data_IF_135074383902
#
_entry.id   IF_135074383902
#
_cell.length_a   1.000
_cell.length_b   1.000
_cell.length_c   1.000
_cell.angle_alpha   90.00
_cell.angle_beta   90.00
_cell.angle_gamma   90.00
#
_symmetry.space_group_name_H-M   'P 1'
#
loop_
_entity.id
_entity.type
_entity.pdbx_description
1 polymer ?
#
# COMPACT_ATOMS: atom_id res chain seq x y z
N UNK A 1 -35.28 -1.95 41.07
CA UNK A 1 -35.32 -1.04 39.58
C UNK A 1 -34.02 -0.66 39.27
N UNK A 2 -33.52 -1.85 38.25
CA UNK A 2 -32.36 -2.20 38.12
C UNK A 2 -32.24 -2.23 36.14
N UNK A 3 -31.90 -1.38 36.00
CA UNK A 3 -31.54 -1.16 34.65
C UNK A 3 -30.17 -2.15 34.19
N UNK A 4 -29.83 -2.67 33.11
CA UNK A 4 -28.96 -4.24 32.72
C UNK A 4 -28.72 -2.95 31.33
N UNK A 5 -26.55 -2.66 31.51
CA UNK A 5 -26.60 -1.70 30.17
C UNK A 5 -25.71 -3.03 29.33
N UNK A 6 -26.39 -3.69 28.54
CA UNK A 6 -25.59 -4.64 27.92
C UNK A 6 -27.23 -4.71 26.35
N UNK A 7 -27.09 -3.43 25.57
CA UNK A 7 -28.04 -3.82 24.25
C UNK A 7 -26.89 -2.74 23.23
N UNK A 8 -25.50 -3.59 23.19
CA UNK A 8 -24.72 -3.17 21.94
C UNK A 8 -24.06 -4.36 21.64
N UNK A 9 -24.42 -5.26 21.17
CA UNK A 9 -24.16 -6.43 20.67
C UNK A 9 -24.94 -6.50 19.04
N UNK A 10 -23.50 -6.98 18.20
CA UNK A 10 -23.87 -7.43 16.35
C UNK A 10 -24.22 -6.62 15.96
N UNK A 11 -23.68 -5.27 15.38
CA UNK A 11 -24.01 -5.09 13.51
C UNK A 11 -24.05 -6.53 13.03
N UNK A 12 -25.06 -7.06 12.58
CA UNK A 12 -25.41 -8.47 12.51
C UNK A 12 -24.68 -8.47 11.07
N UNK A 13 -23.92 -9.53 11.19
CA UNK A 13 -23.68 -10.96 9.77
C UNK A 13 -24.75 -11.45 9.06
N UNK A 14 -25.30 -10.67 8.77
CA UNK A 14 -26.41 -11.39 7.87
C UNK A 14 -26.70 -12.04 6.65
N UNK A 15 -26.42 -13.51 7.22
CA UNK A 15 -26.06 -14.36 6.03
C UNK A 15 -27.11 -14.14 4.57
N UNK A 16 -26.77 -13.49 3.72
CA UNK A 16 -27.30 -13.41 2.43
C UNK A 16 -28.38 -14.61 1.98
N UNK A 17 -29.50 -13.94 1.72
CA UNK A 17 -30.56 -14.98 1.29
C UNK A 17 -30.79 -15.53 0.44
N UNK A 18 -29.73 -14.89 -0.83
CA UNK A 18 -29.54 -15.46 -1.87
C UNK A 18 -28.82 -16.92 -1.80
N UNK A 19 -27.59 -17.11 -0.41
CA UNK A 19 -27.07 -17.83 0.17
C UNK A 19 -27.82 -19.09 -0.11
N UNK A 20 -28.77 -18.25 1.66
CA UNK A 20 -29.96 -18.95 2.37
C UNK A 20 -30.64 -20.18 0.88
N UNK A 21 -31.25 -19.68 0.04
CA UNK A 21 -32.21 -20.22 -1.32
C UNK A 21 -31.14 -21.08 -1.83
N UNK A 22 -29.78 -21.46 -1.82
CA UNK A 22 -29.00 -22.01 -2.42
C UNK A 22 -28.37 -22.99 -1.43
N UNK A 23 -28.46 -22.74 0.09
CA UNK A 23 -28.33 -23.73 1.16
C UNK A 23 -26.63 -23.67 1.17
N UNK A 24 -26.21 -22.48 0.96
CA UNK A 24 -24.59 -22.66 0.94
C UNK A 24 -24.29 -21.50 2.22
N UNK A 25 -23.19 -21.69 2.85
CA UNK A 25 -22.83 -20.80 4.10
C UNK A 25 -21.40 -20.73 4.11
N UNK A 26 -20.76 -19.45 4.30
CA UNK A 26 -19.41 -18.30 3.37
C UNK A 26 -18.41 -19.62 3.99
N UNK A 27 -17.13 -19.63 3.85
CA UNK A 27 -16.83 -19.23 2.39
C UNK A 27 -17.27 -20.12 1.24
N UNK A 28 -17.80 -19.53 0.39
CA UNK A 28 -17.98 -19.75 -0.97
C UNK A 28 -17.24 -19.50 -1.92
N UNK A 29 -17.39 -20.25 -3.52
CA UNK A 29 -16.82 -20.14 -4.42
C UNK A 29 -17.87 -19.97 -5.91
N UNK A 30 -17.57 -19.28 -6.57
CA UNK A 30 -18.37 -19.41 -8.08
C UNK A 30 -18.77 -21.15 -8.28
N UNK A 31 -18.19 -21.87 -8.28
CA UNK A 31 -18.41 -23.25 -8.49
C UNK A 31 -19.46 -23.77 -7.76
N UNK A 32 -19.21 -23.40 -6.23
CA UNK A 32 -19.97 -24.29 -5.31
C UNK A 32 -21.91 -23.13 -5.30
N UNK A 33 -21.68 -22.08 -6.19
CA UNK A 33 -22.99 -21.65 -6.23
C UNK A 33 -23.32 -22.06 -7.26
N UNK A 34 -22.87 -22.71 -8.40
CA UNK A 34 -23.05 -23.00 -9.86
C UNK A 34 -23.54 -24.73 -9.05
N UNK A 35 -22.86 -25.30 -8.41
CA UNK A 35 -23.26 -26.81 -8.28
C UNK A 35 -24.29 -26.91 -7.43
N UNK A 36 -24.80 -25.72 -6.26
CA UNK A 36 -25.86 -25.58 -5.56
C UNK A 36 -27.14 -25.39 -6.31
N UNK A 37 -27.13 -24.47 -7.53
CA UNK A 37 -27.98 -24.25 -8.26
C UNK A 37 -28.82 -25.46 -9.71
N UNK A 38 -27.27 -26.15 -9.85
CA UNK A 38 -27.71 -26.85 -10.77
C UNK A 38 -28.32 -28.23 -9.98
N UNK A 39 -28.12 -28.70 -8.69
CA UNK A 39 -28.41 -29.49 -7.69
C UNK A 39 -29.90 -29.27 -7.91
N UNK A 40 -30.65 -27.97 -7.26
CA UNK A 40 -31.75 -27.59 -6.74
C UNK A 40 -32.60 -26.95 -8.11
N UNK A 41 -31.94 -26.70 -9.28
CA UNK A 41 -32.71 -26.47 -11.17
C UNK A 41 -33.51 -28.08 -11.31
N UNK A 42 -32.59 -28.90 -10.89
CA UNK A 42 -32.77 -29.81 -11.43
C UNK A 42 -34.51 -30.68 -10.61
N UNK A 43 -34.34 -30.34 -9.14
CA UNK A 43 -35.44 -30.49 -8.31
C UNK A 43 -36.87 -29.49 -8.89
N UNK A 44 -36.65 -28.14 -9.02
CA UNK A 44 -37.63 -27.56 -9.04
C UNK A 44 -38.17 -27.24 -10.58
N UNK A 45 -37.71 -28.12 -11.54
CA UNK A 45 -37.84 -28.10 -12.77
C UNK A 45 -39.49 -28.84 -13.32
N UNK A 46 -39.96 -27.46 -14.62
CA UNK A 46 -41.39 -27.89 -14.25
C UNK A 46 -42.03 -28.78 -15.20
N UNK A 47 -41.14 -29.80 -15.97
CA UNK A 47 -41.50 -30.65 -16.16
C UNK A 47 -41.56 -31.69 -15.57
N UNK A 48 -41.81 -31.49 -14.44
CA UNK A 48 -41.33 -32.96 -12.91
C UNK A 48 -42.14 -32.07 -12.11
N UNK A 49 -43.69 -31.27 -12.33
CA UNK A 49 -44.37 -30.48 -11.92
C UNK A 49 -44.08 -29.46 -10.91
N UNK A 50 -42.97 -29.02 -11.16
CA UNK A 50 -42.32 -27.58 -10.30
C UNK A 50 -43.53 -26.45 -10.61
N UNK A 51 -42.89 -25.40 -9.85
CA UNK A 51 -43.79 -24.19 -9.33
C UNK A 51 -43.04 -23.05 -10.36
N UNK A 52 -43.20 -22.45 -11.48
CA UNK A 52 -42.50 -21.35 -12.05
C UNK A 52 -41.81 -20.19 -11.43
N UNK A 53 -42.69 -19.97 -10.82
CA UNK A 53 -42.59 -18.79 -9.35
C UNK A 53 -41.07 -19.19 -8.90
N UNK A 54 -40.70 -20.34 -7.95
CA UNK A 54 -39.62 -21.05 -7.78
C UNK A 54 -38.75 -21.11 -8.40
N UNK A 55 -38.80 -21.62 -9.54
CA UNK A 55 -37.80 -21.40 -10.06
C UNK A 55 -36.89 -19.76 -10.39
N UNK A 56 -37.57 -19.12 -10.88
CA UNK A 56 -37.85 -17.97 -11.05
C UNK A 56 -36.82 -17.30 -9.34
N UNK A 57 -37.32 -17.47 -8.52
CA UNK A 57 -37.02 -17.20 -7.34
C UNK A 57 -35.35 -18.00 -7.11
N UNK A 58 -35.51 -19.38 -7.53
CA UNK A 58 -33.71 -20.15 -7.79
C UNK A 58 -32.78 -19.21 -8.70
N UNK A 59 -33.17 -18.83 -9.90
CA UNK A 59 -32.44 -18.22 -10.42
C UNK A 59 -32.01 -17.11 -10.04
N UNK A 60 -33.19 -16.16 -9.52
CA UNK A 60 -32.34 -14.45 -9.18
C UNK A 60 -31.43 -14.89 -8.00
N UNK A 61 -31.86 -16.14 -7.03
CA UNK A 61 -30.59 -16.20 -6.24
C UNK A 61 -29.22 -16.60 -6.71
N UNK A 62 -29.49 -17.29 -7.52
CA UNK A 62 -28.53 -17.75 -8.18
C UNK A 62 -27.17 -16.01 -9.01
N UNK A 63 -27.99 -15.49 -9.56
CA UNK A 63 -27.74 -14.51 -9.88
C UNK A 63 -26.68 -13.34 -9.13
N UNK A 64 -27.71 -13.52 -8.15
CA UNK A 64 -26.74 -12.14 -6.50
C UNK A 64 -25.87 -13.00 -5.57
N UNK A 65 -26.05 -14.48 -5.78
CA UNK A 65 -24.68 -14.72 -5.10
C UNK A 65 -23.61 -15.01 -6.06
N UNK A 66 -24.18 -15.22 -7.13
CA UNK A 66 -22.73 -14.72 -7.84
C UNK A 66 -22.07 -13.56 -7.96
N UNK A 67 -22.95 -12.39 -7.80
CA UNK A 67 -22.27 -11.06 -7.06
C UNK A 67 -21.79 -11.08 -6.23
N UNK A 68 -22.62 -11.53 -5.43
CA UNK A 68 -21.82 -11.50 -3.70
C UNK A 68 -20.24 -11.85 -3.61
N UNK A 69 -20.30 -13.05 -4.56
CA UNK A 69 -19.35 -14.01 -4.36
C UNK A 69 -18.09 -13.18 -5.22
N UNK A 70 -18.41 -12.31 -6.47
CA UNK A 70 -17.38 -11.47 -7.03
C UNK A 70 -17.14 -10.50 -6.16
N UNK A 71 -17.76 -9.70 -5.67
CA UNK A 71 -17.67 -8.78 -4.39
C UNK A 71 -16.96 -8.80 -3.21
N UNK A 72 -16.75 -10.45 -2.89
CA UNK A 72 -16.38 -10.58 -1.75
C UNK A 72 -15.19 -11.03 -2.30
N UNK A 73 -14.90 -11.84 -3.05
CA UNK A 73 -13.65 -12.35 -3.81
C UNK A 73 -13.05 -10.78 -4.19
N UNK A 74 -13.09 -10.32 -4.86
CA UNK A 74 -12.41 -8.85 -4.98
C UNK A 74 -11.98 -7.99 -3.75
N UNK A 75 -12.93 -8.02 -2.51
CA UNK A 75 -12.19 -7.61 -1.80
C UNK A 75 -11.52 -7.87 -1.17
N UNK A 76 -11.28 -9.65 -0.58
CA UNK A 76 -10.34 -10.08 -0.34
C UNK A 76 -9.25 -10.17 -1.00
N UNK A 77 -8.86 -10.15 -2.16
CA UNK A 77 -8.04 -9.71 -3.55
C UNK A 77 -7.45 -8.46 -3.14
N UNK A 78 -8.29 -7.79 -3.22
CA UNK A 78 -7.97 -6.44 -2.52
C UNK A 78 -7.45 -6.27 -1.21
N UNK A 79 -8.06 -6.59 -0.44
CA UNK A 79 -7.33 -6.74 1.05
C UNK A 79 -5.47 -7.55 1.04
N UNK A 80 -5.91 -8.91 0.65
CA UNK A 80 -4.63 -9.23 0.37
C UNK A 80 -3.32 -8.40 -0.35
N UNK A 81 -3.98 -7.87 -1.39
CA UNK A 81 -2.76 -6.54 -1.73
C UNK A 81 -2.22 -5.72 -0.97
N UNK A 82 -3.30 -5.13 -0.40
CA UNK A 82 -3.20 -4.20 1.14
C UNK A 82 -1.91 -4.45 1.46
N UNK A 83 -2.32 -5.60 2.28
CA UNK A 83 -1.54 -7.02 2.95
C UNK A 83 -0.28 -6.91 3.17
N UNK A 84 -0.17 -7.25 1.58
CA UNK A 84 1.13 -7.42 0.87
C UNK A 84 2.44 -6.59 1.20
N UNK A 85 1.47 -4.83 0.24
CA UNK A 85 1.76 -3.77 0.29
C UNK A 85 2.43 -3.27 2.25
N UNK A 86 1.34 -3.53 3.10
CA UNK A 86 1.48 -3.18 4.40
C UNK A 86 3.02 -3.94 4.70
N UNK A 87 2.91 -5.47 4.77
CA UNK A 87 4.12 -5.92 5.03
C UNK A 87 5.41 -5.60 4.42
N UNK A 88 5.60 -5.21 2.65
CA UNK A 88 6.61 -4.47 2.22
C UNK A 88 7.15 -3.00 3.02
N UNK A 89 6.03 -2.43 3.33
CA UNK A 89 6.37 -1.10 3.74
C UNK A 89 7.34 -1.03 5.14
N UNK A 90 6.35 -2.47 6.24
CA UNK A 90 7.09 -2.59 7.41
C UNK A 90 8.36 -3.42 7.66
N UNK A 91 8.53 -4.36 6.34
CA UNK A 91 10.01 -4.27 6.23
C UNK A 91 10.90 -3.27 6.12
N UNK A 92 10.44 -1.92 5.24
CA UNK A 92 11.47 -0.63 5.00
C UNK A 92 11.63 -0.49 6.24
N UNK A 93 10.61 -0.67 7.43
CA UNK A 93 10.60 0.83 8.41
C UNK A 93 11.40 -0.66 9.64
N UNK A 94 11.40 -1.40 9.69
CA UNK A 94 12.22 -2.50 10.43
C UNK A 94 13.65 -2.34 10.17
N UNK A 95 13.97 -2.52 9.10
CA UNK A 95 15.22 -2.09 8.45
C UNK A 95 15.70 -0.83 8.54
N UNK A 96 15.03 0.36 8.76
CA UNK A 96 15.37 1.62 9.11
C UNK A 96 15.75 1.82 10.51
N UNK A 97 14.87 1.34 10.93
CA UNK A 97 14.64 1.44 13.03
C UNK A 97 16.22 0.48 13.07
N UNK A 98 16.38 -0.68 12.60
CA UNK A 98 17.63 -1.52 12.99
C UNK A 98 19.05 -0.89 12.83
N UNK A 99 19.15 -0.37 11.37
CA UNK A 99 20.33 0.71 11.22
C UNK A 99 19.79 1.94 11.71
N UNK A 100 19.54 2.37 13.31
CA UNK A 100 19.47 3.60 13.92
C UNK A 100 18.71 4.90 13.26
N UNK A 101 17.94 4.67 12.31
CA UNK A 101 16.91 5.49 11.57
C UNK A 101 15.74 5.75 12.57
N UNK A 102 15.22 6.15 11.48
CA UNK A 102 13.39 6.28 11.72
C UNK A 102 12.44 6.16 10.39
N UNK A 103 11.17 6.68 10.49
CA UNK A 103 10.68 5.58 9.66
C UNK A 103 9.09 6.51 9.90
N UNK A 104 7.96 7.14 9.10
CA UNK A 104 6.77 8.04 10.16
C UNK A 104 5.30 6.73 8.64
N UNK A 105 4.83 6.71 9.70
CA UNK A 105 3.35 5.89 9.15
C UNK A 105 2.44 7.23 9.13
N UNK A 106 1.19 7.19 7.97
CA UNK A 106 0.38 8.08 8.00
C UNK A 106 -1.22 7.38 7.79
N UNK A 107 -1.73 7.39 9.21
CA UNK A 107 -3.17 6.83 9.32
C UNK A 107 -3.92 7.28 8.43
N UNK A 108 -5.10 5.61 7.69
CA UNK A 108 -5.82 5.97 6.71
C UNK A 108 -6.88 5.96 7.75
N UNK A 109 -7.92 6.29 8.11
CA UNK A 109 -9.02 6.38 9.13
C UNK A 109 -10.53 5.34 8.24
N UNK A 110 -10.48 5.75 7.37
CA UNK A 110 -11.61 5.27 6.23
C UNK A 110 -11.73 3.34 6.50
N UNK A 111 -10.71 2.62 6.44
CA UNK A 111 -10.75 1.50 6.97
C UNK A 111 -10.74 1.07 7.93
N UNK A 112 -10.73 1.43 9.08
CA UNK A 112 -11.26 1.33 10.22
C UNK A 112 -12.78 1.42 10.62
N UNK A 113 -13.72 2.80 9.90
CA UNK A 113 -14.81 2.39 9.37
C UNK A 113 -15.63 1.54 9.06
N UNK A 114 -14.93 0.87 8.33
CA UNK A 114 -15.55 -0.03 6.79
C UNK A 114 -14.76 -1.28 7.15
N UNK A 115 -14.09 -1.91 7.62
CA UNK A 115 -13.85 -3.35 8.33
C UNK A 115 -13.62 -3.42 9.63
N UNK A 116 -13.51 -2.68 10.46
CA UNK A 116 -13.34 -2.81 11.68
C UNK A 116 -11.93 -2.65 12.23
N UNK A 117 -11.71 -2.54 13.52
CA UNK A 117 -10.45 -2.09 13.79
C UNK A 117 -9.04 -2.77 13.98
N UNK A 118 -9.32 -3.95 13.59
CA UNK A 118 -8.86 -4.96 13.40
C UNK A 118 -7.21 -4.86 12.09
N UNK A 119 -8.47 -4.13 11.12
CA UNK A 119 -7.36 -4.27 9.60
C UNK A 119 -7.35 -2.44 9.71
N UNK A 120 -7.15 -1.73 10.52
CA UNK A 120 -7.43 -0.19 10.56
C UNK A 120 -5.82 -0.03 9.86
N UNK A 121 -4.90 -0.55 10.54
CA UNK A 121 -3.28 -0.39 10.23
C UNK A 121 -2.39 -0.89 8.41
N UNK A 122 -3.28 -1.89 7.77
CA UNK A 122 -3.21 -2.30 6.64
C UNK A 122 -3.20 -1.35 5.52
N UNK A 123 -4.22 -0.27 6.09
CA UNK A 123 -4.33 1.18 5.77
C UNK A 123 -3.64 1.99 5.33
N UNK A 124 -2.69 1.77 6.66
CA UNK A 124 -1.43 3.11 7.03
C UNK A 124 -0.59 2.59 5.81
N UNK A 125 0.15 4.32 5.23
CA UNK A 125 0.95 4.59 4.48
C UNK A 125 1.80 5.10 4.68
N UNK A 126 3.36 4.48 4.37
CA UNK A 126 4.56 4.62 4.62
C UNK A 126 5.22 6.14 4.02
N UNK A 127 4.76 7.15 4.59
CA UNK A 127 5.33 8.73 4.33
C UNK A 127 6.98 9.07 4.28
N UNK A 128 7.59 8.68 5.26
CA UNK A 128 8.79 9.11 5.56
C UNK A 128 9.63 8.20 6.11
N UNK A 129 11.11 8.37 5.63
CA UNK A 129 12.36 7.46 6.15
C UNK A 129 13.59 8.77 5.84
N UNK A 130 14.44 8.15 6.86
CA UNK A 130 15.59 9.05 7.75
C UNK A 130 16.36 7.79 8.37
N UNK A 131 17.41 7.92 7.54
CA UNK A 131 18.42 7.47 7.93
C UNK A 131 19.84 8.20 8.13
N UNK A 132 20.63 8.60 8.89
CA UNK A 132 21.66 9.09 9.25
C UNK A 132 23.20 7.97 9.83
N UNK A 133 23.98 8.61 9.14
CA UNK A 133 25.69 7.96 9.17
C UNK A 133 25.31 6.31 8.32
N UNK A 134 26.55 5.64 8.86
CA UNK A 134 26.51 4.65 8.07
C UNK A 134 25.32 4.46 7.38
N UNK A 135 24.73 3.51 8.46
CA UNK A 135 23.11 2.80 7.99
C UNK A 135 22.58 3.16 6.32
N UNK A 136 22.81 4.61 6.41
CA UNK A 136 22.44 5.23 4.88
C UNK A 136 23.25 4.74 3.56
N UNK A 137 23.40 3.54 3.07
CA UNK A 137 24.10 2.83 2.25
C UNK A 137 23.08 2.57 1.07
N UNK A 138 24.31 1.71 -0.27
CA UNK A 138 23.53 1.42 -1.25
C UNK A 138 22.26 0.57 -1.14
N UNK A 139 23.00 -0.80 -0.52
CA UNK A 139 21.89 -1.91 0.28
C UNK A 139 20.30 -1.48 0.81
N UNK A 140 20.45 -0.55 1.97
CA UNK A 140 18.94 0.18 2.01
C UNK A 140 18.65 0.72 0.85
N UNK A 141 19.44 1.47 -0.16
CA UNK A 141 18.40 1.92 -0.99
C UNK A 141 18.16 1.03 -2.15
N UNK A 142 19.16 -0.22 -2.17
CA UNK A 142 18.58 -1.31 -2.75
C UNK A 142 17.18 -1.98 -2.40
N UNK A 143 17.00 -1.84 -1.57
CA UNK A 143 15.63 -2.29 -0.26
C UNK A 143 14.39 -1.40 -1.00
N UNK A 144 14.58 -0.13 -0.75
CA UNK A 144 13.96 0.60 -1.11
C UNK A 144 13.32 0.12 -3.02
N UNK A 145 14.56 0.60 -3.84
CA UNK A 145 14.21 0.18 -5.04
C UNK A 145 13.38 -1.22 -5.08
N UNK A 146 13.64 -2.17 -4.66
CA UNK A 146 12.71 -3.42 -4.51
C UNK A 146 11.58 -3.60 -4.06
N UNK A 147 11.21 -2.90 -2.88
CA UNK A 147 10.00 -2.43 -2.63
C UNK A 147 9.01 -0.87 -3.01
N UNK A 148 9.51 -0.40 -4.17
CA UNK A 148 9.07 0.54 -4.47
C UNK A 148 7.36 0.97 -5.00
N UNK A 149 7.08 -0.91 -5.49
CA UNK A 149 5.78 -0.55 -5.64
C UNK A 149 4.73 -0.50 -4.22
N UNK A 150 4.84 -0.98 -3.36
CA UNK A 150 4.31 -0.85 -1.67
C UNK A 150 4.39 0.73 -1.62
N UNK A 151 6.05 1.57 -1.93
CA UNK A 151 6.18 2.74 -1.75
C UNK A 151 5.87 4.19 -2.46
N UNK A 152 4.35 4.34 -3.30
CA UNK A 152 3.99 5.18 -3.74
C UNK A 152 4.02 6.34 -2.87
N UNK A 153 3.51 6.80 -1.86
CA UNK A 153 3.09 7.56 -0.69
C UNK A 153 4.16 8.01 -0.23
N UNK A 154 5.33 7.30 -0.28
CA UNK A 154 6.66 7.43 0.16
C UNK A 154 6.75 9.33 -0.43
N UNK A 155 6.69 10.40 0.78
CA UNK A 155 7.09 11.47 0.38
C UNK A 155 8.44 12.35 0.63
N UNK A 156 9.24 11.34 1.63
CA UNK A 156 10.38 12.26 2.02
C UNK A 156 11.02 10.87 2.45
N UNK A 157 12.38 11.21 1.72
CA UNK A 157 13.27 10.28 2.03
C UNK A 157 14.99 11.20 2.35
N UNK A 158 15.46 10.44 4.05
CA UNK A 158 16.56 11.49 4.06
C UNK A 158 17.41 10.64 4.03
N UNK A 159 18.58 10.20 3.27
CA UNK A 159 19.74 9.33 3.56
C UNK A 159 21.22 9.78 3.68
N UNK A 160 21.52 10.48 4.73
CA UNK A 160 22.61 11.63 5.21
C UNK A 160 23.42 10.75 5.61
N UNK A 161 24.83 11.33 5.43
CA UNK A 161 26.06 10.83 5.94
C UNK A 161 26.71 9.43 6.07
N UNK A 162 26.17 8.77 5.11
CA UNK A 162 26.60 7.42 4.72
C UNK A 162 26.94 7.17 3.39
N UNK A 163 27.62 5.94 3.19
CA UNK A 163 28.27 5.64 1.88
C UNK A 163 27.72 5.58 0.64
N UNK A 164 26.74 5.91 0.55
CA UNK A 164 25.74 5.60 -0.33
C UNK A 164 26.09 6.40 -1.61
N UNK A 165 25.97 5.51 -2.42
CA UNK A 165 26.65 5.84 -3.99
C UNK A 165 25.70 6.32 -5.26
N UNK A 166 26.44 6.63 -6.44
CA UNK A 166 25.22 6.69 -7.60
C UNK A 166 24.45 5.17 -7.64
N UNK A 167 25.31 4.19 -7.68
CA UNK A 167 24.53 2.91 -7.84
C UNK A 167 23.24 2.90 -7.15
N UNK A 168 23.65 3.22 -5.36
CA UNK A 168 22.70 3.29 -4.63
C UNK A 168 21.35 4.07 -4.88
N UNK A 169 21.78 5.11 -5.42
CA UNK A 169 21.10 6.46 -6.01
C UNK A 169 19.87 5.56 -7.17
N UNK A 170 20.29 5.16 -8.45
CA UNK A 170 19.87 4.66 -9.39
C UNK A 170 18.71 4.19 -9.07
N UNK A 171 18.63 3.60 -7.90
CA UNK A 171 18.03 2.65 -6.79
C UNK A 171 16.05 3.35 -6.75
N UNK A 172 16.73 4.30 -6.03
CA UNK A 172 16.00 5.36 -5.62
C UNK A 172 14.71 5.68 -7.09
N UNK A 173 15.33 5.95 -8.28
CA UNK A 173 14.36 6.36 -9.65
C UNK A 173 13.16 6.02 -9.81
N UNK A 174 12.75 4.65 -9.15
CA UNK A 174 11.09 4.18 -8.98
C UNK A 174 10.37 5.04 -8.52
N UNK A 175 10.70 5.57 -7.23
CA UNK A 175 10.17 6.47 -5.82
C UNK A 175 9.76 7.49 -6.57
N UNK A 176 8.01 7.09 -7.18
CA UNK A 176 7.95 8.63 -7.82
C UNK A 176 7.19 9.57 -7.00
N UNK A 177 6.84 9.26 -6.00
CA UNK A 177 6.63 10.14 -5.10
C UNK A 177 6.79 11.13 -4.44
N UNK A 178 8.36 10.99 -4.32
CA UNK A 178 9.18 11.66 -3.41
C UNK A 178 8.85 13.62 -3.98
N UNK A 179 8.72 14.04 -2.45
CA UNK A 179 8.80 15.27 -2.34
C UNK A 179 10.46 16.38 -2.10
N UNK A 180 11.01 15.20 -1.27
CA UNK A 180 11.84 15.67 -0.23
C UNK A 180 13.02 14.15 -0.02
N UNK A 181 14.28 14.75 -1.23
CA UNK A 181 15.05 13.86 -1.15
C UNK A 181 16.82 14.33 -0.42
N UNK A 182 17.02 13.92 0.92
CA UNK A 182 18.48 14.57 0.88
C UNK A 182 19.58 13.18 1.10
N UNK A 183 20.32 13.75 0.57
CA UNK A 183 21.74 12.91 0.68
C UNK A 183 23.10 13.58 0.88
N UNK A 184 22.74 14.57 1.57
CA UNK A 184 23.97 15.24 2.24
C UNK A 184 24.69 14.41 3.12
N UNK A 185 26.06 14.46 2.71
CA UNK A 185 27.28 13.90 2.88
C UNK A 185 27.45 12.23 2.00
N UNK A 186 26.73 12.16 1.51
CA UNK A 186 26.70 11.24 0.97
C UNK A 186 28.22 10.88 -0.18
N UNK A 187 28.38 9.80 -0.65
CA UNK A 187 28.86 9.72 -1.76
C UNK A 187 28.79 9.73 -3.20
N UNK A 188 27.12 10.57 -3.34
CA UNK A 188 26.51 10.63 -4.91
C UNK A 188 27.23 11.76 -5.34
N UNK A 189 27.67 11.35 -6.89
CA UNK A 189 27.90 12.23 -7.81
C UNK A 189 27.23 12.58 -9.15
N UNK A 190 27.91 11.92 -9.91
CA UNK A 190 28.07 11.84 -11.74
C UNK A 190 26.27 11.96 -11.74
N UNK A 191 25.45 10.95 -11.09
CA UNK A 191 24.08 10.91 -11.06
C UNK A 191 23.00 12.45 -10.47
N UNK A 192 24.12 13.22 -9.95
CA UNK A 192 23.22 13.80 -8.72
C UNK A 192 22.30 15.20 -10.01
N UNK A 193 22.80 15.47 -11.00
CA UNK A 193 22.14 16.68 -12.14
C UNK A 193 20.74 15.88 -12.58
N UNK A 194 20.99 14.62 -12.54
CA UNK A 194 19.94 13.85 -13.46
C UNK A 194 18.44 13.61 -12.13
N UNK A 195 18.66 14.00 -11.33
CA UNK A 195 17.62 13.71 -9.87
C UNK A 195 16.63 14.15 -10.04
N UNK A 196 16.35 15.62 -10.38
CA UNK A 196 15.13 16.53 -10.62
C UNK A 196 14.87 15.94 -11.89
N UNK A 197 15.18 15.05 -13.36
CA UNK A 197 14.80 15.00 -14.12
C UNK A 197 13.72 14.00 -13.25
N UNK A 198 13.96 12.70 -12.53
CA UNK A 198 13.59 11.41 -12.41
C UNK A 198 11.88 11.42 -10.93
N UNK A 199 12.30 12.86 -10.45
CA UNK A 199 10.89 13.20 -9.44
C UNK A 199 10.20 14.59 -9.80
N UNK A 200 9.03 14.17 -10.68
CA UNK A 200 8.47 15.07 -10.83
C UNK A 200 8.04 16.07 -9.89
N UNK A 201 7.72 15.57 -9.19
CA UNK A 201 7.16 16.55 -7.40
C UNK A 201 7.77 16.53 -6.43
N UNK A 202 9.48 16.96 -7.01
CA UNK A 202 10.81 16.78 -5.80
C UNK A 202 10.20 18.55 -6.11
N UNK A 203 10.72 19.04 -4.59
CA UNK A 203 10.74 20.37 -4.11
C UNK A 203 11.74 20.40 -3.32
N UNK A 204 12.46 19.48 -2.65
CA UNK A 204 13.86 19.50 -2.02
C UNK A 204 14.59 18.43 -2.14
N UNK A 205 15.84 19.16 -2.61
CA UNK A 205 16.74 18.47 -2.95
C UNK A 205 18.01 18.14 -1.83
N UNK A 206 18.75 17.83 -0.92
CA UNK A 206 19.96 17.66 -0.49
C UNK A 206 20.98 17.48 -0.98
N UNK A 207 22.34 17.68 -1.42
CA UNK A 207 22.92 16.43 -2.28
C UNK A 207 24.54 17.05 -1.61
N UNK A 208 25.49 16.02 -1.35
CA UNK A 208 27.26 16.29 -1.03
C UNK A 208 27.53 17.36 -1.35
N UNK A 209 28.88 17.41 -1.12
CA UNK A 209 30.18 18.58 -1.92
C UNK A 209 29.87 18.16 -3.02
N UNK A 210 30.19 18.83 -4.42
CA UNK A 210 31.21 18.66 -5.43
C UNK A 210 30.24 17.40 -6.16
N UNK A 211 29.03 17.23 -6.22
CA UNK A 211 27.78 16.57 -6.47
C UNK A 211 27.86 17.09 -8.04
N UNK A 212 27.41 18.68 -7.60
CA UNK A 212 26.96 19.18 -8.92
C UNK A 212 28.26 20.28 -8.91
N UNK A 213 28.62 20.55 -10.48
CA UNK A 213 28.81 21.60 -11.27
C UNK A 213 28.22 22.55 -11.08
N UNK A 214 28.58 24.07 -11.47
CA UNK A 214 28.02 25.48 -11.64
C UNK A 214 27.08 25.12 -12.78
N UNK A 215 27.28 24.38 -13.73
CA UNK A 215 26.00 24.83 -14.63
C UNK A 215 24.59 24.11 -14.24
N UNK A 216 24.85 23.20 -13.79
CA UNK A 216 23.82 22.01 -13.12
C UNK A 216 23.14 22.78 -12.17
N UNK A 217 23.53 23.36 -11.52
CA UNK A 217 23.54 24.45 -10.26
C UNK A 217 22.59 25.54 -10.47
N UNK A 218 22.84 26.47 -11.91
CA UNK A 218 22.04 26.90 -12.54
C UNK A 218 21.33 26.50 -13.24
N UNK A 219 21.33 25.62 -13.78
CA UNK A 219 19.93 24.76 -14.39
C UNK A 219 18.68 23.78 -13.77
N UNK A 220 18.90 24.35 -12.36
CA UNK A 220 18.11 23.89 -11.13
C UNK A 220 16.75 23.83 -11.61
N UNK A 221 15.56 23.32 -11.51
CA UNK A 221 13.78 23.51 -12.21
C UNK A 221 14.07 24.50 -10.39
N UNK A 222 13.06 25.67 -10.96
CA UNK A 222 12.45 26.71 -9.76
C UNK A 222 12.20 26.00 -8.61
N UNK A 223 11.01 24.94 -8.82
CA UNK A 223 10.52 24.23 -8.06
C UNK A 223 10.92 23.36 -6.82
N UNK A 224 12.79 23.30 -7.18
CA UNK A 224 13.43 22.61 -6.11
C UNK A 224 14.68 23.13 -5.71
N UNK A 225 14.39 23.17 -4.53
CA UNK A 225 15.23 23.81 -3.45
C UNK A 225 16.27 23.03 -3.00
N UNK A 226 17.47 23.29 -3.97
CA UNK A 226 18.43 22.78 -3.67
C UNK A 226 19.41 23.16 -2.35
N UNK A 227 20.14 22.17 -1.49
CA UNK A 227 20.77 22.77 -0.32
C UNK A 227 22.17 21.72 -0.85
N UNK A 228 23.28 22.35 -0.92
CA UNK A 228 24.91 21.09 -0.68
C UNK A 228 24.95 21.36 0.33
N UNK A 229 26.18 20.57 0.87
CA UNK A 229 27.07 20.66 2.29
C UNK A 229 27.89 22.30 2.26
N UNK A 230 27.76 22.45 3.48
CA UNK A 230 28.69 23.62 3.39
C UNK A 230 29.95 22.77 3.97
N UNK A 231 31.15 22.97 3.91
CA UNK A 231 32.00 22.53 4.97
C UNK A 231 32.37 22.81 6.09
N UNK A 232 33.28 22.10 6.72
CA UNK A 232 33.99 22.70 7.54
C UNK A 232 34.72 24.26 7.32
N UNK A 233 34.32 25.45 8.08
CA UNK A 233 34.81 26.40 8.20
C UNK A 233 36.12 26.35 8.42
N UNK A 234 36.97 26.96 7.54
CA UNK A 234 38.06 26.66 7.68
C UNK A 234 38.83 26.95 8.93
N UNK A 235 39.59 25.87 9.54
CA UNK A 235 40.71 26.02 10.56
C UNK A 235 41.56 25.81 10.27
#
# INVERSE_FOLDING_TARGET
>A
MSHDPLSTRAADSQHPECLTILGLMPPVTLEDVKQAFLVRAREAHPDRGGDAAAFVRLQKAFDEANDFVKFKASKLEWLASKIEAYAQQQEVVSEAIDRGGSADMEETDWLRKSFGEDFGHVADKLVAVRLHGPGADDVFAILLGFRADSLKDLATLELTGGPLGDEGLLQLKPLKGLRRLDLRGSRVGRLAAEVPGWFEHLEFLGLPRGALGMFARMTMPRRVKLVIDEGPEGG
#
